data_IF_596046031490
#
_entry.id   IF_596046031490
#
_cell.length_a   1.000
_cell.length_b   1.000
_cell.length_c   1.000
_cell.angle_alpha   90.00
_cell.angle_beta   90.00
_cell.angle_gamma   90.00
#
_symmetry.space_group_name_H-M   'P 1'
#
loop_
_entity.id
_entity.type
_entity.pdbx_description
1 polymer ?
#
# COMPACT_ATOMS: atom_id res chain seq x y z
N UNK A 1 22.29 -2.96 4.59
CA UNK A 1 21.11 -3.45 5.96
C UNK A 1 21.71 -4.82 6.17
N UNK A 2 21.50 -5.23 7.54
CA UNK A 2 21.62 -6.53 7.75
C UNK A 2 20.65 -7.25 7.44
N UNK A 3 20.89 -8.42 7.22
CA UNK A 3 19.79 -9.83 7.16
C UNK A 3 18.65 -9.58 7.70
N UNK A 4 18.71 -9.51 9.25
CA UNK A 4 17.84 -9.59 10.16
C UNK A 4 16.77 -8.60 10.32
N UNK A 5 17.94 -6.92 9.88
CA UNK A 5 17.03 -5.33 9.85
C UNK A 5 16.37 -5.77 8.29
N UNK A 6 16.64 -6.49 7.12
CA UNK A 6 15.56 -6.49 6.41
C UNK A 6 14.37 -7.68 6.36
N UNK A 7 14.78 -8.88 7.12
CA UNK A 7 13.87 -9.65 7.66
C UNK A 7 12.42 -9.17 8.21
N UNK A 8 12.97 -8.24 9.21
CA UNK A 8 12.02 -7.84 10.28
C UNK A 8 10.99 -6.46 9.17
N UNK A 9 11.56 -5.59 8.42
CA UNK A 9 11.42 -4.68 7.84
C UNK A 9 10.31 -5.82 6.68
N UNK A 10 10.61 -6.48 5.99
CA UNK A 10 9.73 -7.67 5.01
C UNK A 10 8.57 -7.83 5.73
N UNK A 11 8.57 -8.19 7.12
CA UNK A 11 7.52 -8.59 7.96
C UNK A 11 6.53 -7.34 8.44
N UNK A 12 7.03 -6.19 8.89
CA UNK A 12 6.66 -4.80 9.30
C UNK A 12 5.42 -4.79 8.20
N UNK A 13 6.32 -4.42 6.87
CA UNK A 13 5.26 -4.15 5.71
C UNK A 13 4.39 -5.06 5.25
N UNK A 14 5.02 -6.46 5.09
CA UNK A 14 4.00 -7.17 4.87
C UNK A 14 2.83 -7.67 5.79
N UNK A 15 2.73 -8.11 7.08
CA UNK A 15 2.04 -7.58 8.44
C UNK A 15 0.73 -6.24 7.98
N UNK A 16 1.43 -4.87 8.15
CA UNK A 16 0.77 -4.03 8.10
C UNK A 16 0.04 -4.06 6.83
N UNK A 17 0.59 -4.04 5.45
CA UNK A 17 -0.37 -4.28 3.87
C UNK A 17 -1.27 -5.53 4.23
N UNK A 18 -1.38 -6.48 5.07
CA UNK A 18 -2.55 -7.79 5.40
C UNK A 18 -3.82 -7.13 5.92
N UNK A 19 -3.63 -5.90 6.76
CA UNK A 19 -4.95 -4.95 7.17
C UNK A 19 -5.80 -4.41 6.06
N UNK A 20 -5.49 -4.64 4.72
CA UNK A 20 -5.76 -4.53 3.86
C UNK A 20 -7.38 -5.30 3.22
N UNK A 21 -6.95 -6.30 3.83
CA UNK A 21 -7.58 -7.89 3.65
C UNK A 21 -9.63 -6.79 4.33
N UNK A 22 -9.16 -6.07 5.46
CA UNK A 22 -10.83 -5.82 6.35
C UNK A 22 -11.48 -4.70 5.22
N UNK A 23 -10.46 -3.79 3.74
CA UNK A 23 -11.11 -3.32 3.32
C UNK A 23 -11.56 -3.66 1.86
N UNK A 24 -11.21 -4.49 1.72
CA UNK A 24 -12.17 -5.32 0.59
C UNK A 24 -13.14 -5.52 0.99
N UNK A 25 -13.85 -5.84 2.58
CA UNK A 25 -15.39 -6.32 2.29
C UNK A 25 -15.93 -4.69 3.48
N UNK A 26 -15.19 -3.72 3.61
CA UNK A 26 -15.85 -2.66 4.29
C UNK A 26 -17.24 -2.17 3.65
N UNK A 27 -18.39 -1.24 4.20
CA UNK A 27 -19.25 -0.90 2.99
C UNK A 27 -19.00 0.51 2.74
N UNK A 28 -19.22 1.03 1.91
CA UNK A 28 -19.39 2.18 1.25
C UNK A 28 -19.04 3.85 2.28
N UNK A 29 -20.12 3.41 3.08
CA UNK A 29 -20.17 4.53 4.55
C UNK A 29 -18.98 4.62 5.12
N UNK A 30 -18.43 3.67 5.60
CA UNK A 30 -17.20 3.66 6.25
C UNK A 30 -16.00 4.31 5.22
N UNK A 31 -15.77 4.17 4.43
CA UNK A 31 -15.37 4.96 3.05
C UNK A 31 -15.63 6.12 2.75
N UNK A 32 -16.55 6.61 2.73
CA UNK A 32 -16.91 7.62 3.13
C UNK A 32 -16.91 8.49 4.54
N UNK A 33 -17.29 7.52 5.36
CA UNK A 33 -16.68 9.04 6.90
C UNK A 33 -14.90 8.75 7.14
N UNK A 34 -14.36 8.02 6.50
CA UNK A 34 -12.78 7.64 6.56
C UNK A 34 -12.64 9.24 5.57
N UNK A 35 -12.66 9.25 4.05
CA UNK A 35 -12.51 10.32 3.04
C UNK A 35 -12.63 11.46 3.90
N UNK A 36 -14.22 11.75 4.34
CA UNK A 36 -14.24 12.93 5.24
C UNK A 36 -13.53 13.24 6.36
N UNK A 37 -13.72 12.30 7.20
CA UNK A 37 -12.59 12.56 8.91
C UNK A 37 -11.27 12.81 8.00
N UNK A 38 -10.57 12.67 6.99
CA UNK A 38 -9.73 12.70 7.06
C UNK A 38 -8.90 14.21 5.78
N UNK A 39 -10.11 14.96 5.61
CA UNK A 39 -10.17 16.21 5.12
C UNK A 39 -10.33 16.42 3.38
N UNK A 40 -11.14 15.14 2.66
CA UNK A 40 -10.77 14.85 1.26
C UNK A 40 -12.85 15.69 0.68
N UNK A 41 -13.23 15.45 2.13
CA UNK A 41 -14.70 15.79 1.41
C UNK A 41 -15.84 14.29 1.25
N UNK A 42 -17.38 14.75 0.56
CA UNK A 42 -17.29 13.38 -0.17
C UNK A 42 -17.20 12.64 -0.70
N UNK A 43 -17.31 11.15 -0.44
CA UNK A 43 -16.48 10.30 -1.67
C UNK A 43 -17.73 10.17 -2.72
N UNK A 44 -17.02 10.03 -4.12
CA UNK A 44 -18.51 9.89 -4.81
C UNK A 44 -18.93 8.22 -4.96
N UNK A 45 -20.18 8.43 -5.31
CA UNK A 45 -21.13 7.22 -5.48
C UNK A 45 -20.96 6.33 -6.33
N UNK A 46 -19.72 6.78 -7.44
CA UNK A 46 -19.45 5.42 -8.71
C UNK A 46 -19.21 4.20 -8.75
N UNK A 47 -19.82 3.55 -9.40
CA UNK A 47 -19.03 2.41 -9.03
C UNK A 47 -17.24 2.00 -9.02
N UNK A 48 -16.93 2.71 -10.07
CA UNK A 48 -15.46 2.10 -10.29
C UNK A 48 -14.80 3.08 -8.79
N UNK A 49 -15.37 3.56 -7.68
CA UNK A 49 -15.00 4.21 -6.51
C UNK A 49 -14.67 2.82 -5.36
N UNK A 50 -15.66 2.70 -5.58
CA UNK A 50 -15.39 1.18 -4.61
C UNK A 50 -15.08 -0.18 -5.11
N UNK A 51 -14.94 -0.08 -6.16
CA UNK A 51 -14.17 -1.06 -7.24
C UNK A 51 -12.81 -1.36 -7.20
N UNK A 52 -12.03 0.26 -7.29
CA UNK A 52 -10.73 0.38 -7.20
C UNK A 52 -10.22 0.38 -5.42
N UNK A 53 -10.92 1.08 -4.75
CA UNK A 53 -10.61 0.73 -3.30
C UNK A 53 -10.64 -0.63 -3.06
N UNK A 54 -11.53 -1.34 -3.29
CA UNK A 54 -11.20 -3.19 -2.96
C UNK A 54 -10.27 -3.56 -4.06
N UNK A 55 -10.36 -3.29 -4.94
CA UNK A 55 -8.66 -4.00 -5.84
C UNK A 55 -7.53 -3.64 -5.37
N UNK A 56 -7.73 -2.85 -4.76
CA UNK A 56 -6.19 -1.84 -4.36
C UNK A 56 -5.74 -2.15 -2.97
N UNK A 57 -7.26 -2.85 -2.53
CA UNK A 57 -6.66 -2.91 -1.01
C UNK A 57 -6.59 -4.98 -1.33
N UNK A 58 -7.49 -5.29 -2.29
CA UNK A 58 -6.86 -6.86 -2.33
C UNK A 58 -5.43 -7.01 -3.08
N UNK A 59 -4.92 -6.34 -3.53
CA UNK A 59 -3.53 -6.07 -4.31
C UNK A 59 -2.08 -5.75 -2.91
N UNK A 60 -2.59 -5.22 -2.28
CA UNK A 60 -1.89 -4.73 -1.14
C UNK A 60 -1.57 -5.63 -0.39
N UNK A 61 -3.20 -6.76 -0.09
CA UNK A 61 -2.94 -7.99 0.70
C UNK A 61 -2.01 -9.24 0.14
N UNK A 62 -2.56 -8.99 -1.05
CA UNK A 62 -1.51 -10.21 -2.02
C UNK A 62 0.32 -9.78 -1.74
N UNK A 63 0.57 -8.46 -2.02
CA UNK A 63 2.18 -8.25 -1.52
C UNK A 63 2.23 -8.16 -0.72
N UNK A 64 1.34 -7.68 0.31
CA UNK A 64 1.67 -8.17 1.92
C UNK A 64 2.13 -9.43 2.22
N UNK A 65 1.15 -10.03 1.77
CA UNK A 65 1.53 -12.02 1.57
C UNK A 65 2.89 -12.17 1.31
N UNK A 66 3.11 -11.82 -0.33
CA UNK A 66 4.19 -11.35 -0.73
C UNK A 66 5.92 -11.19 0.19
N UNK A 67 5.65 -10.07 0.53
CA UNK A 67 6.60 -9.59 1.74
C UNK A 67 6.54 -10.29 2.69
N UNK A 68 5.92 -10.96 3.27
CA UNK A 68 5.92 -12.18 4.67
C UNK A 68 6.41 -13.35 3.85
N UNK A 69 5.93 -13.77 2.82
CA UNK A 69 6.80 -14.93 2.45
C UNK A 69 8.13 -14.87 2.47
N UNK A 70 8.79 -13.59 1.85
CA UNK A 70 10.06 -13.49 1.10
C UNK A 70 10.76 -13.51 2.44
N UNK A 71 10.16 -12.95 3.42
CA UNK A 71 10.92 -13.10 4.98
C UNK A 71 10.90 -14.23 5.83
N UNK A 72 11.09 -15.66 5.20
CA UNK A 72 10.93 -16.56 5.63
C UNK A 72 12.77 -17.13 5.40
N UNK A 73 13.28 -16.77 4.41
CA UNK A 73 14.78 -17.14 3.90
C UNK A 73 15.21 -15.99 2.71
N UNK A 74 15.80 -15.22 3.85
CA UNK A 74 16.03 -14.13 2.83
C UNK A 74 17.08 -13.71 1.98
N UNK A 75 18.16 -15.28 2.30
CA UNK A 75 19.09 -15.27 1.71
C UNK A 75 19.07 -15.65 0.58
N UNK A 76 18.30 -16.71 0.39
CA UNK A 76 17.48 -17.51 -0.87
C UNK A 76 17.11 -17.26 -1.45
N UNK A 77 16.20 -16.03 -1.23
CA UNK A 77 15.34 -14.63 -2.05
C UNK A 77 16.09 -13.56 -2.10
N UNK A 78 17.31 -13.46 -1.92
CA UNK A 78 17.81 -12.26 -2.01
C UNK A 78 17.65 -11.56 -3.78
N UNK A 79 17.77 -12.14 -4.85
CA UNK A 79 17.40 -11.43 -5.92
C UNK A 79 15.89 -11.42 -5.99
N UNK A 80 15.31 -11.81 -5.67
CA UNK A 80 13.88 -11.70 -5.99
C UNK A 80 13.27 -10.50 -4.69
N UNK A 81 14.39 -10.45 -3.46
CA UNK A 81 13.44 -9.21 -2.82
C UNK A 81 14.35 -7.63 -3.21
N UNK A 82 15.42 -8.05 -3.86
CA UNK A 82 16.18 -6.55 -4.45
C UNK A 82 15.09 -6.25 -5.73
N UNK A 83 14.61 -7.17 -7.03
CA UNK A 83 13.83 -6.49 -7.69
C UNK A 83 12.63 -5.91 -7.40
N UNK A 84 11.69 -6.76 -6.32
CA UNK A 84 10.49 -6.24 -5.16
C UNK A 84 10.70 -4.95 -4.84
N UNK A 85 11.64 -5.28 -4.22
CA UNK A 85 12.34 -3.62 -3.42
C UNK A 85 12.96 -2.05 -4.52
N UNK A 86 13.36 -2.62 -5.65
CA UNK A 86 13.33 -1.71 -6.93
C UNK A 86 11.87 -1.59 -7.53
N UNK A 87 10.84 -2.16 -7.79
CA UNK A 87 10.02 -2.05 -8.17
C UNK A 87 8.48 -1.63 -7.03
N UNK A 88 9.03 -1.48 -6.08
CA UNK A 88 8.42 -0.90 -4.79
C UNK A 88 8.56 0.62 -5.10
N UNK A 89 10.11 0.82 -4.99
CA UNK A 89 10.69 2.15 -5.26
C UNK A 89 10.41 3.10 -6.13
N UNK A 90 10.37 2.24 -7.64
CA UNK A 90 9.35 2.98 -8.39
C UNK A 90 7.80 3.35 -8.50
N UNK A 91 7.10 2.15 -7.62
CA UNK A 91 5.90 2.33 -7.92
C UNK A 91 5.64 3.70 -6.72
N UNK A 92 6.11 3.93 -5.81
CA UNK A 92 6.76 5.15 -4.88
C UNK A 92 7.03 6.22 -5.67
N UNK A 93 7.94 6.28 -6.36
CA UNK A 93 7.71 7.09 -7.46
C UNK A 93 6.65 7.79 -8.09
N UNK A 94 6.08 6.86 -8.82
CA UNK A 94 4.72 6.92 -9.97
C UNK A 94 3.69 7.38 -8.68
N UNK A 95 3.47 6.96 -7.65
CA UNK A 95 2.70 7.60 -6.65
C UNK A 95 2.83 8.56 -6.63
N UNK A 96 3.95 9.30 -6.20
CA UNK A 96 4.37 10.41 -5.84
C UNK A 96 4.05 11.35 -6.63
N UNK A 97 3.97 11.24 -7.80
CA UNK A 97 3.74 12.02 -9.09
C UNK A 97 2.24 11.85 -9.40
N UNK A 98 1.45 10.77 -9.58
CA UNK A 98 -0.09 10.76 -9.50
C UNK A 98 -0.60 11.44 -8.49
N UNK A 99 -0.34 11.84 -7.03
CA UNK A 99 -0.76 12.34 -6.12
C UNK A 99 -0.61 13.81 -6.03
N UNK A 100 0.86 14.13 -7.36
CA UNK A 100 1.26 15.42 -7.23
C UNK A 100 0.01 16.00 -8.59
N UNK A 101 -0.22 15.34 -9.59
CA UNK A 101 -0.74 15.68 -10.54
C UNK A 101 -2.36 15.49 -9.62
N UNK A 102 -2.58 14.74 -9.02
CA UNK A 102 -4.30 14.17 -8.80
C UNK A 102 -4.93 15.54 -7.33
N UNK A 103 -3.46 16.47 -7.22
CA UNK A 103 -3.95 17.49 -6.15
C UNK A 103 -4.59 16.92 -4.64
N UNK A 104 -3.75 15.99 -4.39
CA UNK A 104 -3.53 15.55 -2.80
C UNK A 104 -3.12 16.11 -1.94
N UNK A 105 -3.83 16.48 -0.65
CA UNK A 105 -3.08 17.26 -0.08
C UNK A 105 -1.56 16.90 0.59
N UNK A 106 -0.81 17.28 1.11
CA UNK A 106 0.54 17.53 1.07
C UNK A 106 0.99 16.55 2.23
N UNK A 107 0.35 16.36 2.96
CA UNK A 107 0.49 15.09 4.04
C UNK A 107 0.46 14.00 3.30
N UNK A 108 -0.58 13.28 2.38
CA UNK A 108 -0.44 12.75 2.05
C UNK A 108 0.39 11.89 0.57
N UNK A 109 0.60 12.74 0.21
CA UNK A 109 2.08 13.06 -1.22
C UNK A 109 3.57 12.57 -0.17
N UNK A 110 3.71 12.90 1.23
CA UNK A 110 4.93 12.81 1.55
C UNK A 110 4.86 11.54 2.65
N UNK A 111 3.81 10.85 2.62
CA UNK A 111 3.54 9.48 2.99
C UNK A 111 3.56 8.28 2.23
N UNK A 112 2.58 8.73 1.17
CA UNK A 112 2.05 7.40 0.17
C UNK A 112 3.47 7.43 -0.75
N UNK A 113 4.13 7.94 -1.38
CA UNK A 113 4.69 7.68 -2.52
C UNK A 113 6.39 7.06 -1.70
N UNK A 114 6.28 7.76 -0.82
CA UNK A 114 8.26 7.50 -0.41
C UNK A 114 8.17 6.44 0.66
N UNK A 115 6.88 5.79 0.93
CA UNK A 115 6.56 4.92 2.00
C UNK A 115 5.85 3.32 1.59
N UNK A 116 5.68 3.63 0.34
CA UNK A 116 5.03 1.98 -0.10
C UNK A 116 5.93 1.26 -0.40
#
# INVERSE_FOLDING_TARGET
>A
MNEQALRFILRMIGGASLFALIFIFVPYEWMNEIHHGIGLGELPEAPVVGYLARSVSAFYALFGGLFLLLSFDVKRHRELISAVGLGTAFLGLTLLFIDWHEGLPFWWKVWEGPFV
#
